data_IF_352981855917
#
_entry.id   IF_352981855917
#
_cell.length_a   1.000
_cell.length_b   1.000
_cell.length_c   1.000
_cell.angle_alpha   90.00
_cell.angle_beta   90.00
_cell.angle_gamma   90.00
#
_symmetry.space_group_name_H-M   'P 1'
#
loop_
_entity.id
_entity.type
_entity.pdbx_description
1 polymer ?
#
# COMPACT_ATOMS: atom_id res chain seq x y z
N UNK A 1 0.12 23.82 -10.47
CA UNK A 1 -0.59 22.73 -10.41
C UNK A 1 -2.28 23.25 -10.74
N UNK A 2 -2.48 22.76 -11.13
CA UNK A 2 -4.03 23.36 -11.93
C UNK A 2 -5.50 22.63 -10.96
N UNK A 3 -6.51 23.89 -11.38
CA UNK A 3 -7.60 23.15 -10.25
C UNK A 3 -8.05 22.00 -10.89
N UNK A 4 -8.28 21.13 -9.67
CA UNK A 4 -9.28 20.03 -10.40
C UNK A 4 -10.70 19.89 -11.00
N UNK A 5 -11.44 21.05 -10.90
CA UNK A 5 -12.82 22.18 -11.23
C UNK A 5 -12.57 22.51 -12.50
N UNK A 6 -12.24 22.88 -12.95
CA UNK A 6 -12.04 23.95 -14.05
C UNK A 6 -10.41 24.02 -14.82
N UNK A 7 -9.57 23.61 -13.99
CA UNK A 7 -8.41 23.79 -14.80
C UNK A 7 -7.43 24.87 -14.73
N UNK A 8 -7.99 26.15 -14.32
CA UNK A 8 -7.42 27.35 -14.23
C UNK A 8 -5.88 27.06 -13.05
N UNK A 9 -5.13 28.26 -13.27
CA UNK A 9 -4.23 28.10 -12.23
C UNK A 9 -4.48 28.42 -10.83
N UNK A 10 -3.96 27.45 -10.16
CA UNK A 10 -4.30 27.44 -8.21
C UNK A 10 -3.78 28.61 -8.02
N UNK A 11 -4.74 29.46 -6.75
CA UNK A 11 -4.14 30.51 -5.88
C UNK A 11 -3.73 29.75 -4.85
N UNK A 12 -2.77 30.48 -3.77
CA UNK A 12 -2.25 29.71 -2.76
C UNK A 12 -3.23 30.13 -1.31
N UNK A 13 -3.81 30.64 -1.69
CA UNK A 13 -5.24 31.18 -0.49
C UNK A 13 -6.24 29.59 -0.54
N UNK A 14 -6.31 29.50 -1.88
CA UNK A 14 -7.50 28.49 -2.52
C UNK A 14 -6.69 26.77 -2.34
N UNK A 15 -5.64 26.50 -2.60
CA UNK A 15 -4.88 25.18 -2.74
C UNK A 15 -5.73 24.15 -2.17
N UNK A 16 -6.35 23.09 -2.76
CA UNK A 16 -5.72 23.08 -4.21
C UNK A 16 -6.60 23.44 -5.32
N UNK A 17 -7.71 24.84 -5.13
CA UNK A 17 -8.16 25.15 -6.27
C UNK A 17 -8.45 26.28 -6.45
N UNK A 18 -8.74 27.20 -7.59
CA UNK A 18 -8.06 28.96 -8.19
C UNK A 18 -9.59 29.76 -7.37
N UNK A 19 -10.48 29.03 -6.83
CA UNK A 19 -11.34 29.96 -5.87
C UNK A 19 -11.83 29.34 -4.71
N UNK A 20 -13.04 30.28 -3.87
CA UNK A 20 -13.61 29.52 -3.20
C UNK A 20 -14.87 28.72 -3.83
N UNK A 21 -14.93 29.68 -5.02
CA UNK A 21 -16.65 28.66 -5.86
C UNK A 21 -16.13 27.45 -6.31
N UNK A 22 -14.82 26.84 -6.18
CA UNK A 22 -14.77 25.75 -6.87
C UNK A 22 -14.44 25.02 -5.78
N UNK A 23 -13.86 25.17 -4.55
CA UNK A 23 -14.47 24.46 -3.23
C UNK A 23 -15.48 24.25 -3.08
N UNK A 24 -16.42 25.29 -3.24
CA UNK A 24 -17.38 25.06 -2.75
C UNK A 24 -18.32 24.02 -3.77
N UNK A 25 -18.31 24.26 -4.75
CA UNK A 25 -18.23 22.82 -6.04
C UNK A 25 -17.72 21.43 -6.08
N UNK A 26 -16.35 21.55 -5.64
CA UNK A 26 -16.51 19.95 -4.91
C UNK A 26 -17.18 19.63 -3.82
N UNK A 27 -17.12 20.42 -2.98
CA UNK A 27 -18.10 19.70 -1.71
C UNK A 27 -19.40 19.52 -2.08
N UNK A 28 -19.65 20.15 -2.94
CA UNK A 28 -21.26 19.92 -3.24
C UNK A 28 -21.59 18.58 -4.23
N UNK A 29 -20.09 18.38 -5.21
CA UNK A 29 -20.01 16.47 -5.43
C UNK A 29 -19.86 15.82 -4.50
N UNK A 30 -18.75 15.71 -3.49
CA UNK A 30 -18.97 15.37 -2.55
C UNK A 30 -19.97 14.78 -1.60
N UNK A 31 -20.93 15.77 -1.20
CA UNK A 31 -22.70 15.35 -0.63
C UNK A 31 -23.43 15.09 -1.61
N UNK A 32 -23.31 15.06 -2.93
CA UNK A 32 -24.22 14.48 -3.42
C UNK A 32 -23.27 12.84 -4.29
N UNK A 33 -22.44 12.40 -3.40
CA UNK A 33 -22.14 10.91 -3.76
C UNK A 33 -21.50 10.71 -5.07
N UNK A 34 -21.13 11.74 -6.05
CA UNK A 34 -20.96 11.91 -7.11
C UNK A 34 -19.17 11.23 -7.60
N UNK A 35 -18.64 11.32 -6.48
CA UNK A 35 -17.32 10.43 -6.74
C UNK A 35 -17.66 8.82 -6.75
N UNK A 36 -17.38 8.24 -7.86
CA UNK A 36 -17.37 6.82 -7.95
C UNK A 36 -15.72 6.25 -8.32
N UNK A 37 -16.00 5.32 -7.75
CA UNK A 37 -14.62 4.55 -7.82
C UNK A 37 -14.89 3.33 -9.02
N UNK A 38 -14.42 2.90 -10.07
CA UNK A 38 -15.05 2.06 -11.51
C UNK A 38 -14.35 1.39 -10.64
N UNK A 39 -15.53 0.31 -10.95
CA UNK A 39 -15.01 -1.33 -10.22
C UNK A 39 -15.18 -2.50 -11.63
N UNK A 40 -14.54 -3.18 -11.55
CA UNK A 40 -14.03 -4.26 -12.64
C UNK A 40 -15.31 -4.17 -13.80
N UNK A 41 -15.53 -4.57 -14.94
CA UNK A 41 -16.13 -4.36 -15.86
C UNK A 41 -16.16 -6.18 -15.98
N UNK A 42 -17.61 -6.65 -15.26
CA UNK A 42 -17.55 -7.76 -14.92
C UNK A 42 -17.79 -9.13 -13.69
N UNK A 43 -19.16 -8.65 -13.71
CA UNK A 43 -19.57 -8.85 -11.89
C UNK A 43 -21.28 -8.43 -11.85
N UNK A 44 -21.92 -9.25 -13.11
CA UNK A 44 -23.60 -9.04 -12.65
C UNK A 44 -23.31 -9.54 -10.98
N UNK A 45 -24.38 -8.28 -10.34
CA UNK A 45 -24.77 -8.65 -8.88
C UNK A 45 -23.71 -9.46 -7.99
N UNK A 46 -22.50 -8.62 -7.08
CA UNK A 46 -22.35 -9.18 -5.77
C UNK A 46 -21.87 -10.65 -5.50
N UNK A 47 -20.88 -11.53 -7.04
CA UNK A 47 -20.01 -11.94 -5.82
C UNK A 47 -18.61 -11.66 -5.85
N UNK A 48 -18.40 -10.87 -5.07
CA UNK A 48 -17.28 -10.59 -4.18
C UNK A 48 -16.38 -12.54 -4.30
N UNK A 49 -16.04 -13.04 -5.56
CA UNK A 49 -15.20 -13.89 -5.50
C UNK A 49 -13.76 -12.68 -5.32
N UNK A 50 -13.42 -12.69 -3.63
CA UNK A 50 -12.02 -12.69 -3.57
C UNK A 50 -10.86 -13.43 -3.86
N UNK A 51 -10.42 -12.98 -4.46
CA UNK A 51 -8.52 -13.88 -4.72
C UNK A 51 -8.01 -13.29 -3.76
N UNK A 52 -7.55 -14.14 -2.69
CA UNK A 52 -7.50 -13.29 -1.74
C UNK A 52 -6.11 -12.61 -1.97
N UNK A 53 -6.20 -11.16 -1.34
CA UNK A 53 -5.61 -10.08 -1.52
C UNK A 53 -3.73 -10.58 -1.33
N UNK A 54 -2.89 -9.90 -1.60
CA UNK A 54 -1.39 -10.36 -1.59
C UNK A 54 -1.24 -10.39 0.32
N UNK A 55 -0.64 -11.81 0.61
CA UNK A 55 -0.12 -11.86 2.59
C UNK A 55 0.34 -11.12 2.51
N UNK A 56 -0.14 -10.13 3.39
CA UNK A 56 0.88 -8.80 3.75
C UNK A 56 1.61 -9.44 4.79
N UNK A 57 2.43 -10.08 5.08
CA UNK A 57 3.33 -10.82 5.83
C UNK A 57 3.68 -9.68 6.74
N UNK A 58 3.41 -9.38 8.09
CA UNK A 58 3.31 -8.45 8.92
C UNK A 58 5.45 -9.01 9.58
N UNK A 59 6.28 -8.00 8.85
CA UNK A 59 7.48 -8.25 9.03
C UNK A 59 7.59 -7.48 10.53
N UNK A 60 7.43 -8.41 11.50
CA UNK A 60 8.30 -8.64 12.53
C UNK A 60 8.01 -9.84 13.62
N UNK A 61 8.43 -10.93 14.28
CA UNK A 61 9.50 -10.57 15.22
C UNK A 61 10.47 -11.89 15.36
N UNK A 62 11.40 -11.21 15.32
CA UNK A 62 12.71 -11.71 15.62
C UNK A 62 12.60 -12.13 17.09
N UNK A 63 12.02 -12.67 17.61
CA UNK A 63 12.15 -13.71 19.12
C UNK A 63 13.40 -14.07 19.28
N UNK A 64 14.49 -13.74 20.04
CA UNK A 64 15.19 -14.17 20.59
C UNK A 64 15.41 -16.14 21.07
N UNK A 65 16.69 -16.74 20.32
CA UNK A 65 16.81 -17.95 20.41
C UNK A 65 17.92 -17.72 21.94
N UNK A 66 18.24 -17.38 22.58
CA UNK A 66 19.37 -17.44 23.69
C UNK A 66 19.34 -19.29 23.77
N UNK A 67 21.06 -19.71 23.61
CA UNK A 67 21.61 -20.57 23.91
C UNK A 67 20.98 -21.99 22.93
N UNK A 68 22.24 -22.45 22.30
CA UNK A 68 23.66 -23.37 22.87
C UNK A 68 24.37 -23.01 21.21
N UNK A 69 25.25 -22.07 21.33
CA UNK A 69 26.59 -22.52 20.57
C UNK A 69 27.35 -22.76 21.82
N UNK A 70 27.88 -23.70 21.81
CA UNK A 70 29.19 -24.36 22.23
C UNK A 70 29.86 -25.56 21.43
N UNK A 71 30.68 -25.33 20.50
CA UNK A 71 32.22 -25.65 20.24
C UNK A 71 31.95 -27.18 19.90
N UNK A 72 33.05 -27.59 18.69
CA UNK A 72 34.06 -27.46 18.14
C UNK A 72 34.51 -28.06 16.84
N UNK A 73 34.41 -27.70 15.66
CA UNK A 73 36.16 -26.72 15.17
C UNK A 73 36.57 -28.08 14.50
N UNK A 74 36.35 -28.56 13.36
CA UNK A 74 38.01 -29.12 12.31
C UNK A 74 38.59 -30.53 12.17
N UNK A 75 38.24 -30.43 10.55
CA UNK A 75 39.38 -31.35 9.68
C UNK A 75 39.38 -32.80 9.73
N UNK A 76 39.18 -32.97 9.04
CA UNK A 76 39.79 -34.51 8.16
C UNK A 76 41.31 -34.16 8.22
N UNK A 77 41.90 -35.14 8.72
CA UNK A 77 43.29 -35.94 8.17
C UNK A 77 43.41 -37.00 8.70
N UNK A 78 43.13 -37.78 6.81
CA UNK A 78 43.69 -38.99 6.69
C UNK A 78 45.34 -39.11 6.99
N UNK A 79 45.84 -40.32 7.58
CA UNK A 79 46.44 -40.79 8.21
C UNK A 79 46.91 -42.27 7.71
N UNK A 80 47.74 -42.73 6.51
CA UNK A 80 48.22 -44.09 6.91
C UNK A 80 49.43 -44.62 7.16
N UNK A 81 49.07 -46.27 7.62
CA UNK A 81 50.06 -47.41 8.16
C UNK A 81 49.08 -48.70 8.57
N UNK A 82 49.40 -49.48 8.22
CA UNK A 82 49.69 -50.84 7.74
C UNK A 82 49.28 -51.25 6.49
#
# INVERSE_FOLDING_TARGET
MTCPICDKPVVAAFRPFCSRRCADIDLSRWLKGSYVIPGPVGGENGELLGEPGPDWQDGSENGSNPSENSRVSRSDKGMDRE
#
